data_IF_591829803535
#
_entry.id   IF_591829803535
#
_cell.length_a   1.000
_cell.length_b   1.000
_cell.length_c   1.000
_cell.angle_alpha   90.00
_cell.angle_beta   90.00
_cell.angle_gamma   90.00
#
_symmetry.space_group_name_H-M   'P 1'
#
loop_
_entity.id
_entity.type
_entity.pdbx_description
1 polymer ?
#
# COMPACT_ATOMS: atom_id res chain seq x y z
N UNK A 1 13.87 29.76 4.65
CA UNK A 1 14.47 29.43 5.95
C UNK A 1 15.72 30.40 6.24
N UNK A 2 16.40 30.20 6.98
CA UNK A 2 17.48 30.88 7.70
C UNK A 2 18.68 29.68 7.31
N UNK A 3 19.06 29.80 6.44
CA UNK A 3 20.51 28.73 6.31
C UNK A 3 22.03 28.65 6.80
N UNK A 4 21.88 30.19 7.51
CA UNK A 4 23.05 30.76 7.83
C UNK A 4 24.05 29.52 9.19
N UNK A 5 23.31 28.93 9.55
CA UNK A 5 23.71 28.09 10.54
C UNK A 5 24.07 26.43 10.00
N UNK A 6 23.83 26.08 8.93
CA UNK A 6 24.25 25.14 8.05
C UNK A 6 25.04 25.29 6.79
N UNK A 7 25.65 26.48 6.69
CA UNK A 7 26.26 27.24 5.79
C UNK A 7 27.55 26.95 6.88
N UNK A 8 27.43 27.61 8.26
CA UNK A 8 28.41 27.49 9.16
C UNK A 8 29.02 26.27 8.94
N UNK A 9 28.34 25.25 9.75
CA UNK A 9 28.80 23.71 9.63
C UNK A 9 29.12 23.14 8.38
N UNK A 10 28.88 23.58 6.72
CA UNK A 10 29.88 23.27 5.70
C UNK A 10 30.78 23.80 5.58
N UNK A 11 31.25 25.19 6.13
CA UNK A 11 32.55 25.84 5.73
C UNK A 11 33.44 25.03 7.21
N UNK A 12 33.17 24.85 7.82
CA UNK A 12 33.78 24.35 8.78
C UNK A 12 34.31 23.07 8.93
N UNK A 13 34.73 22.49 7.79
CA UNK A 13 35.26 21.23 7.60
C UNK A 13 36.66 21.35 8.24
N UNK A 14 37.63 22.08 8.17
CA UNK A 14 39.02 22.38 8.64
C UNK A 14 39.10 22.38 9.81
N UNK A 15 38.35 23.90 10.58
CA UNK A 15 38.11 24.42 12.08
C UNK A 15 37.83 23.26 12.73
N UNK A 16 36.75 22.34 12.32
CA UNK A 16 35.48 22.17 12.90
C UNK A 16 35.04 22.74 14.36
N UNK A 17 34.66 23.88 14.34
CA UNK A 17 34.25 25.07 14.60
C UNK A 17 32.91 24.64 15.69
N UNK A 18 32.62 24.95 16.44
CA UNK A 18 31.40 24.71 17.34
C UNK A 18 30.51 25.90 17.17
N UNK A 19 29.19 25.19 16.81
CA UNK A 19 27.49 25.49 16.92
C UNK A 19 27.24 26.15 18.06
N UNK A 20 27.09 27.20 18.53
CA UNK A 20 25.74 27.53 19.64
C UNK A 20 24.76 28.35 18.66
N UNK A 21 23.25 27.65 19.33
CA UNK A 21 22.15 27.76 18.76
C UNK A 21 21.13 27.97 19.64
N UNK A 22 20.18 28.83 19.36
CA UNK A 22 18.96 28.85 20.52
C UNK A 22 18.10 28.08 20.20
N UNK A 23 17.95 27.25 21.28
CA UNK A 23 16.94 26.10 21.47
C UNK A 23 15.21 26.42 20.73
N UNK A 24 15.30 28.24 20.44
CA UNK A 24 13.88 28.38 19.54
C UNK A 24 13.76 28.43 18.10
N UNK A 25 15.35 28.29 17.98
CA UNK A 25 15.62 28.46 16.12
C UNK A 25 15.38 27.29 15.61
N UNK A 26 14.88 27.49 14.37
CA UNK A 26 14.33 26.61 13.55
C UNK A 26 15.30 24.97 13.31
N UNK A 27 16.45 25.47 13.46
CA UNK A 27 18.10 24.85 13.25
C UNK A 27 17.49 23.95 14.73
N UNK A 28 17.66 24.12 15.38
CA UNK A 28 18.31 23.76 16.57
C UNK A 28 16.96 22.16 16.52
N UNK A 29 16.33 22.32 15.98
CA UNK A 29 15.40 20.53 16.08
C UNK A 29 16.59 19.94 14.76
N UNK A 30 17.07 20.47 13.62
CA UNK A 30 18.08 19.59 12.76
C UNK A 30 19.13 19.83 13.12
N UNK A 31 20.15 20.61 13.95
CA UNK A 31 21.29 20.54 14.34
C UNK A 31 21.67 20.98 15.39
N UNK A 32 20.60 20.54 16.60
CA UNK A 32 20.66 20.71 17.75
C UNK A 32 21.16 19.37 18.61
N UNK A 33 21.52 18.39 17.94
CA UNK A 33 22.74 16.87 18.21
C UNK A 33 23.83 17.03 18.40
N UNK A 34 24.53 18.13 17.69
CA UNK A 34 25.36 18.28 17.24
C UNK A 34 26.02 19.66 17.94
N UNK A 35 24.75 20.87 18.12
CA UNK A 35 25.63 22.27 18.69
C UNK A 35 24.83 22.30 20.07
N UNK A 36 25.61 23.72 20.61
CA UNK A 36 25.37 23.61 21.99
C UNK A 36 23.64 24.42 21.91
N UNK A 37 22.79 23.91 22.49
CA UNK A 37 21.51 24.48 22.54
C UNK A 37 21.51 25.69 23.49
N UNK A 38 20.97 26.84 23.68
CA UNK A 38 20.75 28.06 24.63
C UNK A 38 19.39 28.62 24.41
N UNK A 39 19.15 29.27 26.11
CA UNK A 39 18.29 30.14 25.98
C UNK A 39 18.49 31.20 25.44
N UNK A 40 18.41 32.03 24.48
CA UNK A 40 18.92 33.46 24.24
C UNK A 40 18.64 34.46 25.27
N UNK A 41 17.66 34.56 26.49
CA UNK A 41 17.06 34.92 27.00
C UNK A 41 17.65 34.85 28.66
N UNK A 42 18.55 33.86 28.52
CA UNK A 42 19.79 34.02 29.83
C UNK A 42 21.13 34.09 29.86
N UNK A 43 21.36 35.15 30.10
CA UNK A 43 22.74 35.73 29.70
C UNK A 43 23.33 34.87 30.10
N UNK A 44 23.42 34.98 31.64
CA UNK A 44 24.31 33.88 31.80
C UNK A 44 24.87 32.52 31.46
N UNK A 45 23.54 31.20 31.18
CA UNK A 45 23.97 30.30 30.10
C UNK A 45 24.36 30.56 28.63
N UNK A 46 24.68 31.76 27.96
CA UNK A 46 24.88 32.40 26.71
C UNK A 46 26.06 32.76 26.77
N UNK A 47 26.81 33.31 27.97
CA UNK A 47 28.16 33.36 28.43
C UNK A 47 28.76 32.29 28.64
N UNK A 48 28.30 31.37 29.44
CA UNK A 48 28.83 29.62 29.69
C UNK A 48 29.25 29.00 28.55
N UNK A 49 28.38 29.25 27.74
CA UNK A 49 28.22 28.41 26.24
C UNK A 49 28.97 28.77 25.64
N UNK A 50 29.40 29.96 25.23
CA UNK A 50 30.10 30.87 24.57
C UNK A 50 31.53 30.37 25.21
N UNK A 51 31.83 30.42 26.73
CA UNK A 51 33.26 30.09 27.32
C UNK A 51 33.71 28.58 27.35
N UNK A 52 32.36 28.06 27.37
CA UNK A 52 32.80 26.38 26.82
C UNK A 52 33.14 25.96 25.64
N UNK A 53 32.52 26.49 24.59
CA UNK A 53 33.01 26.81 23.21
C UNK A 53 34.27 26.51 22.76
N UNK A 54 34.54 27.54 23.50
CA UNK A 54 36.13 28.21 23.32
C UNK A 54 36.81 27.10 23.90
N UNK A 55 36.89 27.01 25.04
CA UNK A 55 37.62 25.77 25.81
C UNK A 55 37.14 24.31 25.38
N UNK A 56 36.68 24.27 24.49
CA UNK A 56 36.17 22.28 24.31
C UNK A 56 37.11 21.70 23.53
N UNK A 57 37.77 20.91 23.89
CA UNK A 57 38.87 19.67 23.53
C UNK A 57 38.03 19.66 21.94
N UNK A 58 39.21 19.30 21.26
CA UNK A 58 39.27 19.17 19.53
C UNK A 58 38.32 18.06 19.39
N UNK A 59 38.36 16.78 20.34
CA UNK A 59 37.93 15.36 19.75
C UNK A 59 36.55 15.52 19.95
N UNK A 60 35.96 16.32 20.90
CA UNK A 60 34.41 17.05 21.21
C UNK A 60 33.86 17.96 19.97
N UNK A 61 34.95 18.61 19.62
CA UNK A 61 34.19 19.85 18.59
C UNK A 61 34.19 18.74 17.19
N UNK A 62 35.30 17.89 17.25
CA UNK A 62 35.35 16.87 16.19
C UNK A 62 33.83 16.09 16.02
N UNK A 63 34.25 15.57 16.72
CA UNK A 63 32.58 14.89 16.96
C UNK A 63 31.37 15.68 16.64
N UNK A 64 31.14 16.60 17.00
CA UNK A 64 30.04 17.35 17.18
C UNK A 64 29.88 18.05 15.80
N UNK A 65 30.55 18.18 14.89
CA UNK A 65 31.29 18.67 13.84
C UNK A 65 30.26 18.02 13.19
N UNK A 66 31.24 16.74 13.25
CA UNK A 66 30.73 15.45 12.41
C UNK A 66 29.38 15.06 12.23
N UNK A 67 28.54 15.07 13.34
CA UNK A 67 27.14 15.13 13.56
C UNK A 67 26.15 15.57 12.86
N UNK A 68 26.40 16.70 12.87
CA UNK A 68 26.07 18.02 12.44
C UNK A 68 26.10 18.36 10.74
N UNK A 69 27.43 18.07 10.15
CA UNK A 69 28.14 17.87 9.09
C UNK A 69 27.39 16.51 7.95
N UNK A 70 27.14 15.51 8.59
CA UNK A 70 26.55 14.08 8.04
C UNK A 70 25.23 15.12 7.81
N UNK A 71 24.15 15.57 8.81
CA UNK A 71 23.02 15.82 8.61
C UNK A 71 22.78 17.15 7.32
N UNK A 72 23.63 17.71 7.19
CA UNK A 72 23.84 18.84 5.87
C UNK A 72 23.88 18.20 4.89
N UNK A 73 24.92 17.83 4.84
CA UNK A 73 24.94 16.51 3.46
C UNK A 73 24.06 15.84 2.61
N UNK A 74 23.09 15.06 4.31
CA UNK A 74 22.18 14.25 3.61
C UNK A 74 21.25 14.43 3.22
N UNK A 75 20.78 15.57 4.18
CA UNK A 75 19.23 16.54 3.50
C UNK A 75 19.62 18.05 2.92
N UNK A 76 19.56 17.27 1.87
CA UNK A 76 19.32 17.97 0.34
C UNK A 76 18.34 18.88 0.26
N UNK A 77 18.23 19.87 -0.45
CA UNK A 77 17.06 20.64 -1.15
C UNK A 77 16.47 19.85 -1.83
N UNK A 78 17.22 18.65 -3.12
CA UNK A 78 16.90 18.17 -3.77
C UNK A 78 15.64 16.83 -3.11
N UNK A 79 16.54 16.59 -2.28
CA UNK A 79 15.58 15.27 -1.11
C UNK A 79 14.65 16.12 -1.10
N UNK A 80 14.62 17.20 0.21
CA UNK A 80 13.25 18.20 0.28
C UNK A 80 12.49 18.11 -0.35
N UNK A 81 13.01 18.86 -2.09
CA UNK A 81 11.44 19.22 -2.95
C UNK A 81 10.79 17.70 -3.54
N UNK A 82 11.84 16.75 -3.30
CA UNK A 82 11.43 15.53 -3.55
C UNK A 82 10.18 14.85 -2.88
N UNK A 83 10.43 14.90 -1.41
CA UNK A 83 9.22 14.71 -0.31
C UNK A 83 8.39 15.39 -0.07
N UNK A 84 8.69 16.90 -0.50
CA UNK A 84 7.53 18.04 -0.63
C UNK A 84 6.33 17.44 -1.71
N UNK A 85 7.18 17.70 -3.08
CA UNK A 85 6.06 16.98 -4.01
C UNK A 85 5.85 16.03 -3.48
N UNK A 86 5.92 14.80 -3.09
CA UNK A 86 5.20 13.41 -2.71
C UNK A 86 4.27 13.50 -1.63
N UNK A 87 4.65 14.86 -0.80
CA UNK A 87 3.30 15.03 0.45
C UNK A 87 2.54 15.64 -0.08
N UNK A 88 2.73 16.65 -1.14
CA UNK A 88 1.63 17.29 -1.80
C UNK A 88 0.23 16.52 -2.74
N UNK A 89 1.46 15.45 -3.47
CA UNK A 89 0.78 14.90 -4.33
C UNK A 89 0.02 14.46 -3.51
N UNK A 90 0.24 13.15 -2.43
CA UNK A 90 -0.65 12.89 -0.95
C UNK A 90 -2.00 13.90 -0.58
N UNK A 91 -1.50 14.98 -0.35
CA UNK A 91 -2.57 15.81 -0.15
C UNK A 91 -3.49 16.46 -1.60
N UNK A 92 -3.21 16.03 -2.56
CA UNK A 92 -3.70 16.41 -3.67
C UNK A 92 -4.89 15.19 -3.66
N UNK A 93 -4.34 14.15 -3.83
CA UNK A 93 -4.87 12.78 -3.50
C UNK A 93 -6.14 12.51 -2.46
N UNK A 94 -5.37 13.30 -1.32
CA UNK A 94 -6.67 13.25 -0.32
C UNK A 94 -7.65 14.43 -0.78
N UNK A 95 -7.49 15.28 -1.53
CA UNK A 95 -8.64 16.23 -1.24
C UNK A 95 -9.20 15.90 -2.66
N UNK A 96 -8.63 15.59 -3.34
CA UNK A 96 -9.49 14.79 -4.31
C UNK A 96 -10.21 13.61 -3.77
N UNK A 97 -9.95 12.88 -2.91
CA UNK A 97 -11.00 12.01 -1.72
C UNK A 97 -11.97 12.98 -0.98
N UNK A 98 -11.69 14.26 -1.05
CA UNK A 98 -12.90 14.73 -0.24
C UNK A 98 -13.98 15.31 -1.09
N UNK A 99 -13.81 15.17 -2.08
CA UNK A 99 -14.55 16.21 -3.16
C UNK A 99 -15.32 15.54 -3.76
N UNK A 100 -14.68 14.03 -3.99
CA UNK A 100 -15.77 12.79 -4.40
C UNK A 100 -17.12 13.13 -3.63
N UNK A 101 -18.61 12.59 -4.26
CA UNK A 101 -19.71 12.54 -4.13
C UNK A 101 -19.68 10.99 -3.52
N UNK A 102 -20.78 11.06 -2.27
CA UNK A 102 -21.03 10.10 -1.90
C UNK A 102 -21.49 9.01 -2.74
N UNK A 103 -21.17 7.64 -3.37
CA UNK A 103 -21.93 6.84 -4.27
C UNK A 103 -23.13 6.74 -3.94
N UNK A 104 -24.24 6.65 -4.64
CA UNK A 104 -25.38 6.12 -4.42
C UNK A 104 -25.94 4.89 -4.24
N UNK A 105 -26.80 4.76 -3.57
CA UNK A 105 -26.87 3.51 -2.99
C UNK A 105 -27.28 1.93 -4.31
N UNK A 106 -26.84 1.07 -3.91
CA UNK A 106 -26.97 0.04 -4.82
C UNK A 106 -28.32 -0.51 -5.07
N UNK A 107 -28.74 -0.36 -6.34
CA UNK A 107 -29.47 -0.26 -7.05
C UNK A 107 -30.15 -2.30 -7.07
N UNK A 108 -30.56 -2.72 -5.52
CA UNK A 108 -30.40 -4.27 -5.67
C UNK A 108 -31.14 -4.75 -6.59
N UNK A 109 -32.24 -4.73 -6.81
CA UNK A 109 -33.45 -5.39 -7.66
C UNK A 109 -32.63 -5.47 -9.43
N UNK A 110 -31.86 -4.05 -9.84
CA UNK A 110 -31.43 -4.38 -10.99
C UNK A 110 -30.26 -5.36 -11.22
N UNK A 111 -29.24 -5.63 -10.21
CA UNK A 111 -28.14 -6.42 -9.89
C UNK A 111 -28.83 -7.66 -9.38
N UNK A 112 -29.46 -7.87 -8.90
CA UNK A 112 -30.33 -9.09 -8.49
C UNK A 112 -30.98 -10.00 -10.80
N UNK A 113 -31.26 -8.92 -11.37
CA UNK A 113 -31.85 -9.45 -12.33
C UNK A 113 -30.58 -9.39 -13.14
N UNK A 114 -29.67 -8.64 -13.11
CA UNK A 114 -28.15 -8.95 -14.30
C UNK A 114 -27.75 -10.63 -13.85
N UNK A 115 -27.67 -10.39 -12.52
CA UNK A 115 -27.24 -11.65 -11.59
C UNK A 115 -27.82 -13.03 -12.47
N UNK A 116 -29.32 -13.36 -12.01
CA UNK A 116 -30.32 -13.74 -12.79
C UNK A 116 -29.91 -14.63 -14.02
N UNK A 117 -29.46 -13.61 -15.11
CA UNK A 117 -29.28 -13.43 -16.56
C UNK A 117 -28.34 -14.21 -16.88
N UNK A 118 -27.17 -13.87 -16.17
CA UNK A 118 -25.96 -14.40 -16.41
C UNK A 118 -25.63 -15.83 -16.50
N UNK A 119 -24.67 -16.20 -16.59
CA UNK A 119 -24.17 -17.57 -17.02
C UNK A 119 -23.13 -17.79 -16.37
N UNK A 120 -21.78 -17.15 -16.20
CA UNK A 120 -20.79 -17.37 -15.23
C UNK A 120 -20.87 -16.13 -14.13
N UNK A 121 -20.87 -16.23 -13.30
CA UNK A 121 -20.97 -14.92 -12.42
C UNK A 121 -19.79 -15.28 -11.07
N UNK A 122 -19.01 -14.03 -11.22
CA UNK A 122 -18.03 -13.63 -10.18
C UNK A 122 -18.56 -12.36 -8.74
N UNK A 123 -18.59 -13.29 -7.87
CA UNK A 123 -18.77 -12.47 -6.56
C UNK A 123 -17.65 -12.69 -5.54
N UNK A 124 -17.23 -11.41 -5.83
CA UNK A 124 -15.91 -10.81 -4.49
C UNK A 124 -16.90 -10.43 -2.82
N UNK A 125 -16.38 -10.86 -1.73
CA UNK A 125 -16.59 -10.41 -0.62
C UNK A 125 -15.94 -9.99 0.11
N UNK A 126 -15.27 -8.73 0.48
CA UNK A 126 -15.10 -8.39 2.17
C UNK A 126 -15.05 -9.10 2.88
N UNK A 127 -14.50 -10.09 3.83
CA UNK A 127 -15.01 -10.51 4.84
C UNK A 127 -14.65 -9.64 6.14
N UNK A 128 -13.64 -8.44 6.26
CA UNK A 128 -13.44 -7.79 7.41
C UNK A 128 -14.91 -6.46 7.33
N UNK A 129 -15.45 -6.10 8.55
CA UNK A 129 -16.51 -5.28 8.62
C UNK A 129 -17.56 -5.63 7.17
N UNK A 130 -17.63 -6.21 6.63
CA UNK A 130 -18.53 -6.65 5.85
C UNK A 130 -19.55 -8.00 6.01
N UNK A 131 -18.90 -8.95 5.67
CA UNK A 131 -19.54 -10.12 6.53
C UNK A 131 -19.20 -10.53 7.99
N UNK A 132 -18.54 -9.79 8.38
CA UNK A 132 -18.34 -10.17 10.17
C UNK A 132 -19.56 -9.37 10.60
N UNK A 133 -19.72 -10.61 11.91
CA UNK A 133 -21.08 -9.51 12.82
C UNK A 133 -20.78 -8.55 13.54
N UNK A 134 -21.91 -7.45 13.30
CA UNK A 134 -21.43 -6.31 14.08
C UNK A 134 -21.20 -6.28 15.65
N UNK A 135 -20.42 -6.11 15.72
CA UNK A 135 -19.78 -5.80 17.58
C UNK A 135 -20.64 -5.09 17.87
N UNK A 136 -21.63 -4.98 18.44
CA UNK A 136 -22.35 -4.76 18.85
C UNK A 136 -21.89 -4.10 21.02
N UNK A 137 -22.18 -2.95 21.24
CA UNK A 137 -21.86 -2.50 21.91
C UNK A 137 -22.69 -3.12 23.48
N UNK A 138 -22.10 -3.64 23.69
CA UNK A 138 -23.38 -4.70 24.56
C UNK A 138 -22.75 -4.32 25.98
N UNK A 139 -22.59 -3.38 26.47
CA UNK A 139 -22.58 -2.45 27.65
C UNK A 139 -22.09 -3.26 28.82
N UNK A 140 -21.10 -4.31 29.04
CA UNK A 140 -20.69 -5.05 29.96
C UNK A 140 -18.88 -4.30 29.73
N UNK A 141 -19.13 -3.20 30.27
CA UNK A 141 -18.10 -3.43 31.48
C UNK A 141 -17.04 -4.14 32.61
N UNK A 142 -16.09 -4.98 31.04
CA UNK A 142 -15.60 -5.48 32.29
C UNK A 142 -14.40 -6.23 31.54
N UNK A 143 -13.13 -6.13 31.54
CA UNK A 143 -11.79 -6.98 31.26
C UNK A 143 -12.15 -7.67 29.96
N UNK A 144 -12.49 -8.57 29.46
CA UNK A 144 -12.61 -9.18 28.08
C UNK A 144 -12.90 -8.76 26.66
N UNK A 145 -13.01 -6.80 26.64
CA UNK A 145 -13.14 -6.73 25.41
C UNK A 145 -12.00 -6.94 23.92
N UNK A 146 -11.32 -7.30 24.50
CA UNK A 146 -10.29 -8.00 23.54
C UNK A 146 -10.47 -9.31 22.76
N UNK A 147 -11.43 -10.41 23.72
CA UNK A 147 -11.92 -11.24 23.25
C UNK A 147 -13.24 -10.98 21.90
N UNK A 148 -13.71 -9.48 22.36
CA UNK A 148 -14.84 -9.43 21.02
C UNK A 148 -14.46 -8.87 19.64
N UNK A 149 -13.40 -9.06 19.69
CA UNK A 149 -12.22 -8.67 18.63
C UNK A 149 -12.24 -10.03 17.52
N UNK A 150 -12.84 -11.19 18.00
CA UNK A 150 -12.73 -12.37 16.78
C UNK A 150 -13.37 -12.47 15.90
N UNK A 151 -12.99 -12.26 14.63
CA UNK A 151 -13.37 -11.52 13.37
C UNK A 151 -14.51 -13.27 12.91
N UNK A 152 -16.24 -13.70 13.40
CA UNK A 152 -17.21 -13.76 13.13
C UNK A 152 -18.09 -13.52 11.78
N UNK A 153 -17.99 -14.40 11.20
CA UNK A 153 -18.77 -14.12 10.08
C UNK A 153 -20.59 -13.93 10.94
N UNK A 154 -21.01 -13.20 10.25
CA UNK A 154 -22.84 -13.30 10.58
C UNK A 154 -24.23 -14.47 10.72
N UNK A 155 -24.28 -14.87 11.56
CA UNK A 155 -25.01 -16.14 11.99
C UNK A 155 -25.94 -16.22 10.38
N UNK A 156 -26.65 -15.03 10.12
CA UNK A 156 -27.71 -15.09 9.09
C UNK A 156 -26.84 -15.09 7.49
N UNK A 157 -26.04 -15.27 7.41
CA UNK A 157 -25.20 -15.71 6.03
C UNK A 157 -24.79 -16.78 5.92
N UNK A 158 -24.79 -17.97 6.99
CA UNK A 158 -24.60 -19.54 6.46
C UNK A 158 -25.30 -19.80 5.37
N UNK A 159 -26.91 -19.64 5.90
CA UNK A 159 -27.90 -20.19 4.65
C UNK A 159 -27.71 -19.34 3.40
N UNK A 160 -27.34 -18.50 3.31
CA UNK A 160 -27.88 -17.42 1.66
C UNK A 160 -25.99 -18.03 1.22
N UNK A 161 -24.71 -17.94 1.83
CA UNK A 161 -23.13 -17.69 1.43
C UNK A 161 -23.76 -19.47 0.69
N UNK A 162 -24.20 -20.78 1.14
CA UNK A 162 -24.45 -22.10 1.29
C UNK A 162 -24.65 -22.47 -0.15
N UNK A 163 -26.40 -21.38 -0.28
CA UNK A 163 -27.00 -21.65 -1.41
C UNK A 163 -26.14 -20.80 -2.83
N UNK A 164 -25.59 -19.80 -2.62
CA UNK A 164 -24.52 -19.04 -3.57
C UNK A 164 -23.58 -20.31 -4.12
N UNK A 165 -23.05 -21.00 -3.03
CA UNK A 165 -21.79 -21.59 -3.15
C UNK A 165 -21.60 -22.84 -3.96
N UNK A 166 -23.16 -23.37 -3.75
CA UNK A 166 -23.99 -24.80 -4.55
C UNK A 166 -23.60 -24.23 -5.91
N UNK A 167 -23.69 -23.27 -6.03
CA UNK A 167 -24.48 -22.81 -7.75
C UNK A 167 -23.44 -22.94 -8.50
N UNK A 168 -23.10 -23.96 -9.60
CA UNK A 168 -21.86 -24.26 -10.64
C UNK A 168 -21.59 -23.27 -11.82
N UNK A 169 -22.50 -22.07 -11.72
CA UNK A 169 -22.32 -20.99 -12.59
C UNK A 169 -21.73 -19.86 -11.51
N UNK A 170 -21.51 -20.09 -10.38
CA UNK A 170 -21.30 -19.06 -9.40
C UNK A 170 -19.80 -19.10 -8.77
N UNK A 171 -18.66 -18.04 -8.68
CA UNK A 171 -17.52 -18.36 -8.32
C UNK A 171 -17.68 -17.16 -6.99
N UNK A 172 -17.02 -17.98 -5.88
CA UNK A 172 -17.51 -17.00 -4.94
C UNK A 172 -15.99 -16.78 -4.36
N UNK A 173 -15.55 -15.59 -4.23
CA UNK A 173 -14.21 -15.25 -3.83
C UNK A 173 -14.28 -14.30 -2.11
N UNK A 174 -13.57 -14.73 -1.02
CA UNK A 174 -13.56 -14.02 0.38
C UNK A 174 -12.39 -13.44 -0.01
N UNK A 175 -12.20 -12.37 -0.09
CA UNK A 175 -10.97 -11.73 0.81
C UNK A 175 -10.79 -10.75 2.01
N UNK A 176 -9.43 -11.22 2.38
CA UNK A 176 -9.94 -11.26 3.69
C UNK A 176 -8.32 -10.37 4.32
N UNK A 177 -8.48 -8.95 5.02
CA UNK A 177 -7.20 -8.59 5.58
C UNK A 177 -6.27 -10.00 6.51
N UNK A 178 -7.20 -10.74 7.21
CA UNK A 178 -6.56 -11.54 8.58
C UNK A 178 -6.08 -12.82 7.79
N UNK A 179 -5.64 -13.47 8.82
CA UNK A 179 -4.67 -15.04 8.87
C UNK A 179 -5.86 -16.31 8.68
N UNK A 180 -4.92 -16.81 7.93
CA UNK A 180 -5.38 -18.25 7.24
C UNK A 180 -6.39 -18.90 8.22
N UNK A 181 -6.15 -19.48 9.44
CA UNK A 181 -6.45 -19.88 10.60
C UNK A 181 -8.46 -18.90 10.53
N UNK A 182 -8.42 -17.73 10.87
CA UNK A 182 -10.12 -17.05 10.80
C UNK A 182 -10.37 -17.36 9.72
N UNK A 183 -9.78 -16.82 8.69
CA UNK A 183 -10.37 -17.45 7.15
C UNK A 183 -11.54 -19.04 7.11
N UNK A 184 -10.17 -20.25 7.62
CA UNK A 184 -10.45 -21.39 7.95
C UNK A 184 -11.83 -21.83 8.85
N UNK A 185 -12.03 -21.47 9.77
CA UNK A 185 -12.68 -21.55 11.01
C UNK A 185 -13.94 -20.89 10.22
N UNK A 186 -13.80 -19.55 10.04
CA UNK A 186 -15.25 -18.98 9.36
C UNK A 186 -15.63 -19.67 8.20
N UNK A 187 -15.26 -20.19 7.40
CA UNK A 187 -15.24 -20.40 5.48
C UNK A 187 -14.87 -22.04 5.41
N UNK A 188 -14.37 -22.59 6.16
CA UNK A 188 -13.66 -23.89 5.96
C UNK A 188 -14.62 -25.05 5.54
N UNK A 189 -15.95 -24.53 5.77
CA UNK A 189 -17.34 -25.85 5.60
C UNK A 189 -17.97 -25.31 3.89
N UNK A 190 -17.15 -24.38 3.15
CA UNK A 190 -17.71 -23.73 1.64
C UNK A 190 -17.18 -23.73 0.68
N UNK A 191 -18.08 -24.39 -0.18
CA UNK A 191 -16.85 -24.24 -1.43
C UNK A 191 -16.70 -23.06 -2.29
N UNK A 192 -15.94 -22.29 -2.14
CA UNK A 192 -15.15 -20.98 -2.11
C UNK A 192 -13.88 -20.87 -2.54
N UNK A 193 -13.13 -19.61 -2.70
CA UNK A 193 -11.69 -19.07 -2.46
C UNK A 193 -12.15 -18.45 -1.79
N UNK A 194 -10.71 -18.56 -1.04
CA UNK A 194 -9.79 -17.63 0.21
C UNK A 194 -8.95 -16.83 -0.17
N UNK A 195 -8.87 -15.49 -0.13
CA UNK A 195 -7.62 -15.42 0.17
C UNK A 195 -7.42 -14.37 1.67
N UNK A 196 -6.18 -14.81 2.40
CA UNK A 196 -5.62 -14.24 3.31
C UNK A 196 -4.36 -13.26 3.21
N UNK A 197 -4.29 -12.39 4.23
CA UNK A 197 -3.17 -11.25 4.20
C UNK A 197 -3.21 -10.29 2.96
N UNK A 198 -4.35 -10.19 2.61
CA UNK A 198 -4.88 -9.39 1.26
C UNK A 198 -4.36 -9.66 -0.12
N UNK A 199 -4.27 -11.22 0.17
CA UNK A 199 -4.05 -12.18 -1.35
C UNK A 199 -2.92 -12.64 -1.20
N UNK A 200 -1.96 -12.45 -0.19
CA UNK A 200 -0.58 -13.18 0.10
C UNK A 200 -0.68 -14.88 0.03
N UNK A 201 -1.43 -15.06 0.81
CA UNK A 201 -2.50 -16.69 0.73
C UNK A 201 -3.53 -16.55 -0.03
N UNK A 202 -3.77 -17.63 -0.92
CA UNK A 202 -4.99 -18.19 -1.40
C UNK A 202 -5.04 -20.03 -1.20
N UNK A 203 -6.60 -20.05 -1.39
CA UNK A 203 -6.93 -21.28 -1.25
C UNK A 203 -8.02 -21.18 -2.15
N UNK A 204 -7.62 -22.61 -3.33
CA UNK A 204 -8.91 -22.45 -4.40
C UNK A 204 -9.48 -22.90 -3.76
N UNK A 205 -11.07 -23.66 -4.16
CA UNK A 205 -12.19 -23.85 -4.03
C UNK A 205 -11.69 -25.27 -3.14
N UNK A 206 -10.95 -26.16 -3.95
CA UNK A 206 -10.80 -27.78 -3.25
C UNK A 206 -9.11 -27.80 -3.44
N UNK A 207 -8.53 -27.60 -2.59
CA UNK A 207 -6.80 -27.65 -2.41
C UNK A 207 -6.73 -26.96 -1.22
N UNK A 208 -5.10 -26.77 -1.10
CA UNK A 208 -4.31 -26.28 0.20
C UNK A 208 -4.21 -24.66 0.18
N UNK A 209 -3.55 -24.14 1.11
CA UNK A 209 -3.40 -23.00 0.66
C UNK A 209 -1.75 -23.00 0.30
N UNK A 210 -2.04 -22.10 -1.19
CA UNK A 210 -0.85 -21.76 -1.62
C UNK A 210 -0.43 -20.00 -1.25
N UNK A 211 0.87 -20.32 -0.92
CA UNK A 211 1.60 -19.16 -0.98
C UNK A 211 1.54 -18.06 -2.24
N UNK A 212 1.52 -17.08 -2.78
CA UNK A 212 1.86 -16.32 -3.53
C UNK A 212 3.11 -15.71 -3.65
N UNK A 213 3.61 -15.55 -2.56
CA UNK A 213 5.20 -14.92 -2.10
C UNK A 213 5.93 -14.63 -3.58
N UNK A 214 6.73 -13.19 -3.88
CA UNK A 214 8.00 -12.39 -4.83
C UNK A 214 8.42 -13.14 -4.21
N UNK A 215 9.57 -14.26 -5.16
CA UNK A 215 11.07 -14.62 -4.88
C UNK A 215 11.88 -14.30 -3.94
N UNK A 216 11.65 -13.04 -4.10
CA UNK A 216 12.84 -11.77 -3.58
C UNK A 216 11.85 -11.34 -2.18
N UNK A 217 11.18 -11.58 -1.40
CA UNK A 217 10.40 -11.35 0.03
C UNK A 217 11.18 -11.08 0.91
N UNK A 218 12.04 -9.92 0.89
CA UNK A 218 12.10 -9.84 2.30
C UNK A 218 11.99 -9.26 3.94
N UNK A 219 12.10 -9.93 4.43
CA UNK A 219 11.26 -9.94 5.92
C UNK A 219 12.40 -8.94 7.37
N UNK A 220 13.20 -8.88 6.39
CA UNK A 220 14.53 -8.32 7.46
C UNK A 220 13.84 -7.10 8.50
N UNK A 221 13.01 -6.15 7.65
CA UNK A 221 11.90 -5.24 8.58
C UNK A 221 10.89 -5.56 9.82
N UNK A 222 10.95 -7.03 9.85
CA UNK A 222 10.08 -7.31 10.54
C UNK A 222 9.75 -7.03 12.25
N UNK A 223 11.00 -7.37 12.83
CA UNK A 223 11.73 -7.38 13.94
C UNK A 223 11.64 -5.82 14.32
N UNK A 224 12.01 -5.00 13.47
CA UNK A 224 12.06 -3.38 13.68
C UNK A 224 11.35 -2.82 13.44
N UNK A 225 10.06 -3.48 13.27
CA UNK A 225 8.31 -3.08 12.65
C UNK A 225 8.03 -3.10 14.54
N UNK A 226 8.13 -4.93 14.70
CA UNK A 226 7.42 -5.26 15.83
C UNK A 226 7.87 -4.46 17.02
N UNK A 227 9.45 -3.90 16.50
CA UNK A 227 9.76 -3.14 18.46
C UNK A 227 9.55 -1.43 18.28
N UNK A 228 8.49 -0.95 17.45
CA UNK A 228 8.12 0.13 16.72
C UNK A 228 6.55 0.20 17.31
N UNK A 229 6.01 -1.16 17.02
CA UNK A 229 4.31 -1.46 17.12
C UNK A 229 4.58 -1.55 19.12
N UNK A 230 5.45 -2.32 19.61
CA UNK A 230 5.68 -2.93 20.68
C UNK A 230 5.69 -1.45 21.52
N UNK A 231 6.48 -0.52 21.16
CA UNK A 231 6.47 0.75 22.08
C UNK A 231 5.27 1.84 22.01
N UNK A 232 4.66 1.74 20.38
CA UNK A 232 3.75 2.70 20.27
C UNK A 232 2.78 2.28 21.51
N UNK A 233 1.90 0.66 21.57
CA UNK A 233 0.93 -0.08 22.04
C UNK A 233 1.39 0.02 23.73
N UNK A 234 2.77 0.06 24.18
CA UNK A 234 2.81 0.59 25.40
C UNK A 234 2.10 1.81 26.20
N UNK A 235 2.23 2.63 25.62
CA UNK A 235 2.45 4.52 25.70
C UNK A 235 0.74 4.60 25.30
N UNK A 236 0.08 3.77 24.79
CA UNK A 236 -1.06 3.97 23.92
C UNK A 236 -2.13 2.99 24.86
N UNK A 237 -3.46 3.65 26.43
CA UNK A 237 -3.46 2.61 26.44
C UNK A 237 -4.88 1.96 25.54
N UNK A 238 -5.32 0.76 26.19
CA UNK A 238 -6.25 0.07 25.06
C UNK A 238 -5.57 0.14 23.52
N UNK A 239 -5.04 0.20 23.15
CA UNK A 239 -4.15 -0.22 21.85
C UNK A 239 -3.80 -1.56 21.95
N UNK A 240 -3.26 -1.94 20.90
CA UNK A 240 -3.14 -3.18 20.98
C UNK A 240 -2.49 -3.31 19.49
N UNK A 241 -1.41 -4.61 18.80
CA UNK A 241 -0.90 -4.96 17.36
C UNK A 241 -1.28 -6.17 17.25
N UNK A 242 -1.37 -6.43 16.34
CA UNK A 242 -1.42 -8.20 15.69
C UNK A 242 -0.84 -8.45 14.71
N UNK A 243 0.18 -9.59 15.34
CA UNK A 243 0.81 -9.79 14.64
C UNK A 243 0.84 -10.96 13.27
N UNK A 244 0.62 -10.83 12.08
CA UNK A 244 0.47 -11.87 10.82
C UNK A 244 1.56 -12.62 10.73
N UNK A 245 1.72 -13.63 9.39
CA UNK A 245 3.04 -13.91 8.99
C UNK A 245 3.56 -13.37 8.34
N UNK A 246 3.28 -12.22 7.03
CA UNK A 246 3.67 -11.60 6.46
C UNK A 246 3.47 -9.90 6.56
N UNK A 247 2.11 -9.95 7.82
CA UNK A 247 2.26 -7.73 8.02
C UNK A 247 1.81 -7.87 9.64
N UNK A 248 1.81 -6.34 9.64
CA UNK A 248 1.39 -5.83 11.59
C UNK A 248 0.29 -5.14 11.41
N UNK A 249 -0.34 -5.07 12.07
CA UNK A 249 -1.58 -4.35 12.54
C UNK A 249 -1.78 -3.71 13.98
N UNK A 250 -1.39 -2.38 13.82
CA UNK A 250 -1.62 -1.76 14.96
C UNK A 250 -2.88 -0.99 15.13
N UNK A 251 -3.51 -1.60 16.20
CA UNK A 251 -5.21 -1.19 15.72
C UNK A 251 -5.02 -0.20 17.56
N UNK A 252 -5.98 1.00 17.65
CA UNK A 252 -6.16 1.93 18.32
C UNK A 252 -7.97 2.01 18.31
N UNK A 253 -8.54 1.52 18.09
CA UNK A 253 -9.89 1.57 17.57
C UNK A 253 -10.44 1.77 19.09
N UNK A 254 -10.43 0.90 20.50
CA UNK A 254 -10.52 1.34 21.44
C UNK A 254 -9.79 2.29 22.29
N UNK A 255 -8.14 2.79 21.82
CA UNK A 255 -8.01 3.97 22.77
C UNK A 255 -8.71 5.13 22.15
N UNK A 256 -8.45 6.28 23.15
CA UNK A 256 -8.74 7.37 22.95
C UNK A 256 -8.83 7.98 21.33
N UNK A 257 -9.51 8.70 21.08
CA UNK A 257 -9.71 9.04 19.38
C UNK A 257 -8.29 9.94 19.15
N UNK A 258 -8.26 11.26 19.65
CA UNK A 258 -7.22 12.31 19.31
C UNK A 258 -6.48 12.09 20.29
N UNK A 259 -5.91 10.84 21.11
CA UNK A 259 -4.66 10.59 21.34
C UNK A 259 -4.25 9.34 20.79
N UNK A 260 -5.07 8.38 20.28
CA UNK A 260 -4.79 7.41 19.23
C UNK A 260 -4.27 7.71 18.27
N UNK A 261 -5.10 9.09 17.36
CA UNK A 261 -4.72 9.20 16.41
C UNK A 261 -2.85 10.15 16.23
N UNK A 262 -2.83 11.27 17.37
CA UNK A 262 -1.36 11.52 17.42
C UNK A 262 -0.38 10.53 17.73
N UNK A 263 -0.78 9.31 18.47
CA UNK A 263 0.24 8.54 18.55
C UNK A 263 0.30 7.41 16.89
N UNK A 264 -0.88 7.06 16.65
CA UNK A 264 -0.38 7.19 14.80
C UNK A 264 0.49 7.87 13.82
N UNK A 265 -0.11 9.27 14.15
CA UNK A 265 1.13 10.09 13.36
C UNK A 265 2.71 9.86 13.46
N UNK A 266 3.10 9.59 14.74
CA UNK A 266 4.17 9.91 15.48
C UNK A 266 5.14 8.52 15.28
N UNK A 267 3.94 7.60 15.77
CA UNK A 267 4.40 6.22 14.70
C UNK A 267 4.88 5.97 13.40
N UNK A 268 4.30 6.65 12.69
CA UNK A 268 4.11 6.52 11.39
C UNK A 268 5.97 7.24 11.42
N UNK A 269 6.14 8.33 11.55
CA UNK A 269 7.47 9.19 12.12
C UNK A 269 8.51 8.37 11.93
N UNK A 270 8.49 7.55 13.22
CA UNK A 270 9.18 6.51 13.57
C UNK A 270 9.48 5.37 12.81
N UNK A 271 8.86 4.75 11.56
CA UNK A 271 8.68 3.90 11.14
C UNK A 271 9.42 4.43 9.78
N UNK A 272 8.87 5.73 8.75
CA UNK A 272 9.74 6.07 7.62
C UNK A 272 10.84 6.85 8.10
N UNK A 273 11.56 7.05 9.30
CA UNK A 273 12.73 7.65 9.93
C UNK A 273 13.41 6.33 9.86
N UNK A 274 13.28 5.52 10.31
CA UNK A 274 13.71 4.08 10.95
C UNK A 274 13.66 3.05 9.90
N UNK A 275 12.86 2.27 10.81
CA UNK A 275 12.86 0.42 9.95
C UNK A 275 12.51 0.31 8.74
N UNK A 276 11.43 1.19 8.35
CA UNK A 276 11.47 1.32 6.92
C UNK A 276 11.31 1.93 5.69
N UNK A 277 12.32 2.93 6.08
CA UNK A 277 13.08 4.02 5.28
C UNK A 277 13.79 3.10 3.64
N UNK A 278 14.06 2.07 3.95
CA UNK A 278 14.88 0.99 2.57
C UNK A 278 14.31 0.08 2.74
N UNK A 279 13.42 -0.18 3.30
CA UNK A 279 12.59 -1.90 3.10
C UNK A 279 11.67 -2.02 2.39
N UNK A 280 11.17 -2.73 1.54
CA UNK A 280 9.95 -3.11 0.27
C UNK A 280 8.94 -3.47 0.75
N UNK A 281 8.51 -2.43 1.85
CA UNK A 281 6.62 -2.50 2.60
C UNK A 281 6.57 -0.80 2.61
N UNK A 282 4.70 -1.84 1.97
CA UNK A 282 3.71 -0.72 1.84
C UNK A 282 3.40 -0.29 3.13
N UNK A 283 3.11 1.37 3.70
CA UNK A 283 1.94 1.39 5.66
C UNK A 283 0.51 1.86 4.42
N UNK A 284 -0.27 1.16 5.40
CA UNK A 284 -1.72 1.72 4.98
C UNK A 284 -2.56 1.67 6.16
N UNK A 285 -2.73 3.19 6.19
CA UNK A 285 -3.67 3.94 6.81
C UNK A 285 -4.67 3.63 7.25
N UNK A 286 -5.63 2.78 7.95
CA UNK A 286 -6.86 2.72 8.31
C UNK A 286 -7.75 4.14 8.98
N UNK A 287 -8.94 3.75 9.19
CA UNK A 287 -9.46 5.19 10.24
C UNK A 287 -8.84 5.10 11.50
N UNK A 288 -9.19 3.89 12.39
CA UNK A 288 -8.37 3.68 13.27
C UNK A 288 -7.04 2.70 13.79
N UNK A 289 -6.31 1.92 12.34
CA UNK A 289 -5.65 1.65 12.41
C UNK A 289 -4.31 1.94 11.41
N UNK A 290 -2.94 1.01 11.78
CA UNK A 290 -1.59 1.10 10.77
C UNK A 290 -1.36 -0.30 10.30
N UNK A 291 -1.46 -0.68 9.12
CA UNK A 291 -1.16 -1.73 8.94
C UNK A 291 0.68 -1.61 8.19
N UNK A 292 1.47 -2.37 8.24
CA UNK A 292 2.68 -2.69 7.48
C UNK A 292 2.64 -3.81 7.21
N UNK A 293 2.87 -3.92 5.17
CA UNK A 293 2.82 -5.08 5.02
C UNK A 293 3.69 -4.87 3.76
N UNK A 294 4.09 -5.97 3.02
CA UNK A 294 4.78 -6.12 1.19
C UNK A 294 4.43 -5.09 0.72
N UNK A 295 5.62 -4.92 0.15
CA UNK A 295 5.00 -3.46 -1.59
C UNK A 295 4.57 -5.04 -2.10
N UNK A 296 3.19 -4.60 -3.01
CA UNK A 296 2.69 -5.36 -4.04
C UNK A 296 1.66 -6.05 -4.16
N UNK A 297 1.50 -6.34 -2.46
CA UNK A 297 0.22 -7.16 -1.82
C UNK A 297 -0.91 -6.27 -1.96
N UNK A 298 -1.77 -6.44 -2.76
CA UNK A 298 -3.05 -5.61 -2.88
C UNK A 298 -4.18 -6.75 -3.09
N UNK A 299 -5.32 -6.26 -2.97
CA UNK A 299 -6.50 -7.15 -2.91
C UNK A 299 -6.98 -6.92 -4.18
N UNK A 300 -6.44 -5.95 -5.28
CA UNK A 300 -6.89 -5.86 -6.97
C UNK A 300 -5.91 -7.21 -7.20
N UNK A 301 -4.54 -6.98 -7.08
CA UNK A 301 -3.36 -8.10 -7.39
C UNK A 301 -3.76 -9.65 -7.02
N UNK A 302 -4.45 -9.13 -5.98
CA UNK A 302 -4.52 -10.94 -5.61
C UNK A 302 -5.81 -11.75 -6.39
N UNK A 303 -6.65 -10.66 -6.98
CA UNK A 303 -7.84 -10.74 -8.05
C UNK A 303 -7.00 -11.26 -9.17
N UNK A 304 -6.04 -10.99 -9.71
CA UNK A 304 -5.49 -10.77 -10.87
C UNK A 304 -5.05 -12.28 -10.98
N UNK A 305 -4.11 -12.87 -10.12
CA UNK A 305 -3.40 -13.87 -9.79
C UNK A 305 -4.53 -15.20 -9.48
N UNK A 306 -5.86 -14.59 -8.60
CA UNK A 306 -6.83 -15.95 -8.62
C UNK A 306 -7.24 -16.47 -10.02
N UNK A 307 -7.79 -15.41 -10.74
CA UNK A 307 -8.22 -15.25 -12.18
C UNK A 307 -7.55 -15.83 -13.16
N UNK A 308 -5.87 -15.79 -13.16
CA UNK A 308 -5.03 -17.01 -13.74
C UNK A 308 -5.28 -18.05 -13.32
N UNK A 309 -4.91 -18.49 -12.17
CA UNK A 309 -5.31 -19.68 -11.54
C UNK A 309 -6.14 -20.41 -12.34
N UNK A 310 -7.98 -19.63 -12.15
CA UNK A 310 -9.26 -20.45 -12.66
C UNK A 310 -9.00 -20.71 -13.95
N UNK A 311 -8.39 -19.83 -15.21
CA UNK A 311 -8.27 -19.82 -16.18
C UNK A 311 -7.20 -20.93 -16.61
N UNK A 312 -6.52 -20.85 -15.72
CA UNK A 312 -5.11 -22.56 -15.98
C UNK A 312 -5.77 -23.79 -15.54
N UNK A 313 -6.65 -23.72 -14.42
CA UNK A 313 -6.91 -25.09 -13.48
C UNK A 313 -8.84 -25.10 -13.76
N UNK A 314 -9.23 -24.59 -14.33
CA UNK A 314 -10.74 -25.22 -14.64
C UNK A 314 -11.39 -24.90 -16.18
N UNK A 315 -10.41 -24.73 -17.15
CA UNK A 315 -10.07 -24.93 -18.45
C UNK A 315 -11.38 -24.04 -18.48
N UNK A 316 -11.47 -22.94 -18.15
CA UNK A 316 -12.83 -21.87 -18.26
C UNK A 316 -13.55 -22.19 -19.77
N UNK A 317 -14.76 -22.61 -20.14
CA UNK A 317 -15.19 -22.83 -21.27
C UNK A 317 -16.58 -21.43 -21.89
N UNK A 318 -16.34 -20.81 -20.60
CA UNK A 318 -17.63 -19.54 -20.50
C UNK A 318 -17.07 -18.35 -19.78
N UNK A 319 -16.90 -17.18 -20.52
CA UNK A 319 -16.26 -16.03 -19.76
C UNK A 319 -17.17 -15.72 -19.08
N UNK A 320 -16.75 -14.48 -17.53
CA UNK A 320 -17.12 -14.29 -17.03
C UNK A 320 -18.36 -13.21 -17.95
N UNK A 321 -19.61 -12.47 -17.11
CA UNK A 321 -20.41 -12.15 -17.93
C UNK A 321 -21.15 -10.81 -16.66
N UNK A 322 -20.44 -11.10 -15.57
CA UNK A 322 -21.09 -10.52 -14.11
C UNK A 322 -20.18 -10.75 -13.07
N UNK A 323 -19.85 -9.60 -12.63
CA UNK A 323 -19.19 -9.11 -11.08
C UNK A 323 -19.72 -8.54 -10.54
N UNK A 324 -19.76 -8.74 -9.44
CA UNK A 324 -20.56 -8.22 -7.79
C UNK A 324 -18.85 -8.07 -7.10
N UNK A 325 -18.75 -6.47 -6.60
CA UNK A 325 -17.44 -6.98 -5.58
C UNK A 325 -18.26 -6.29 -4.81
N UNK A 326 -18.34 -6.65 -3.39
CA UNK A 326 -18.86 -5.59 -2.34
C UNK A 326 -17.57 -5.58 -1.02
N UNK A 327 -17.00 -4.73 -0.54
CA UNK A 327 -16.20 -4.49 0.40
C UNK A 327 -15.62 -3.28 1.26
N UNK A 328 -15.62 -3.25 2.52
CA UNK A 328 -14.77 -2.37 3.74
C UNK A 328 -13.49 -2.60 3.40
N UNK A 329 -12.87 -1.64 1.97
CA UNK A 329 -11.74 -2.08 1.64
C UNK A 329 -11.22 -0.44 2.08
N UNK A 330 -9.67 -0.43 2.48
CA UNK A 330 -9.07 0.38 2.75
C UNK A 330 -8.79 1.21 1.54
N UNK A 331 -7.75 2.27 1.61
CA UNK A 331 -7.28 2.96 0.21
C UNK A 331 -6.53 2.45 -0.69
N UNK A 332 -5.85 1.72 -0.21
CA UNK A 332 -4.52 1.12 -0.74
C UNK A 332 -5.19 -0.22 -1.72
N UNK A 333 -6.50 -0.62 -1.05
CA UNK A 333 -7.18 -1.90 -1.34
C UNK A 333 -8.69 -1.73 -2.19
N UNK A 334 -8.84 0.15 -2.36
CA UNK A 334 -9.75 -0.12 -3.63
C UNK A 334 -9.56 0.16 -4.55
N UNK A 335 -8.41 -0.43 -5.23
CA UNK A 335 -7.83 -0.90 -6.63
C UNK A 335 -8.56 -1.83 -7.06
N UNK A 336 -9.20 -3.04 -6.37
CA UNK A 336 -10.47 -3.91 -6.39
C UNK A 336 -11.45 -3.15 -7.52
N UNK A 337 -11.98 -2.41 -7.07
CA UNK A 337 -13.41 -1.66 -7.46
C UNK A 337 -13.24 -1.17 -9.32
N UNK A 338 -11.71 -1.00 -9.10
CA UNK A 338 -11.34 -0.30 -10.62
C UNK A 338 -10.89 -1.63 -11.31
N UNK A 339 -10.39 -2.23 -10.94
CA UNK A 339 -9.96 -3.44 -12.07
C UNK A 339 -10.76 -3.99 -13.00
N UNK A 340 -11.94 -4.06 -13.13
CA UNK A 340 -12.94 -4.68 -13.26
C UNK A 340 -14.16 -3.53 -14.01
N UNK A 341 -13.34 -1.71 -13.97
CA UNK A 341 -14.23 -1.27 -14.69
C UNK A 341 -14.08 -1.00 -16.13
N UNK A 342 -15.02 -1.14 -16.65
CA UNK A 342 -14.39 -1.31 -18.08
C UNK A 342 -14.74 0.58 -18.35
N UNK A 343 -15.16 1.33 -17.49
CA UNK A 343 -15.25 3.20 -18.56
C UNK A 343 -13.83 3.52 -17.27
N UNK A 344 -13.43 3.00 -16.47
CA UNK A 344 -12.35 3.68 -15.78
C UNK A 344 -11.04 3.67 -16.66
N UNK A 345 -10.44 4.59 -17.10
CA UNK A 345 -9.43 4.96 -18.11
C UNK A 345 -8.45 4.62 -17.41
N UNK A 346 -7.71 3.23 -18.15
CA UNK A 346 -6.94 2.44 -18.23
C UNK A 346 -5.28 4.15 -18.03
N UNK A 347 -5.08 3.80 -16.57
CA UNK A 347 -3.76 4.98 -16.73
C UNK A 347 -2.47 4.19 -17.82
N UNK A 348 -2.86 4.79 -18.57
CA UNK A 348 -1.47 4.26 -20.21
C UNK A 348 -0.41 5.37 -19.56
N UNK A 349 0.75 4.44 -18.48
CA UNK A 349 1.71 4.79 -18.26
C UNK A 349 2.65 5.55 -19.36
N UNK A 350 2.79 7.21 -18.39
CA UNK A 350 3.35 8.42 -19.37
C UNK A 350 4.51 7.54 -19.56
N UNK A 351 4.47 7.13 -21.26
CA UNK A 351 5.59 6.91 -21.87
C UNK A 351 7.00 8.20 -21.71
N UNK A 352 7.90 8.27 -21.85
CA UNK A 352 9.13 9.79 -21.32
C UNK A 352 8.83 9.70 -23.07
N UNK A 353 8.03 10.95 -23.30
CA UNK A 353 8.05 11.40 -24.87
C UNK A 353 9.36 11.92 -25.28
N UNK A 354 10.59 11.08 -25.53
CA UNK A 354 11.77 11.62 -25.83
C UNK A 354 11.19 12.41 -27.32
N UNK A 355 10.88 13.97 -27.21
CA UNK A 355 10.89 15.11 -27.95
C UNK A 355 11.76 15.64 -28.25
N UNK A 356 12.78 15.47 -28.79
CA UNK A 356 14.03 16.31 -29.83
C UNK A 356 13.75 17.48 -29.79
N UNK A 357 13.15 18.49 -28.92
CA UNK A 357 13.15 20.01 -29.45
C UNK A 357 14.65 20.53 -30.28
N UNK A 358 14.82 20.26 -31.20
CA UNK A 358 15.82 21.03 -32.13
C UNK A 358 15.30 22.61 -31.72
N UNK A 359 16.26 23.33 -30.78
CA UNK A 359 16.74 24.97 -30.78
C UNK A 359 17.19 25.75 -32.37
N UNK A 360 16.31 25.60 -33.00
CA UNK A 360 16.39 27.06 -34.00
C UNK A 360 17.27 28.49 -33.91
N UNK A 361 18.25 28.80 -33.43
CA UNK A 361 18.91 29.85 -33.65
C UNK A 361 19.56 30.69 -34.82
N UNK A 362 19.39 31.41 -35.35
CA UNK A 362 20.08 32.41 -35.82
C UNK A 362 19.39 33.76 -35.56
N UNK A 363 20.55 35.23 -35.98
CA UNK A 363 21.44 35.37 -35.79
C UNK A 363 22.32 36.43 -35.77
N UNK A 364 23.19 36.79 -35.07
CA UNK A 364 24.36 37.83 -35.16
C UNK A 364 25.59 37.77 -34.27
N UNK A 365 26.98 38.30 -35.63
CA UNK A 365 27.57 38.71 -35.52
C UNK A 365 29.14 38.29 -34.95
N UNK A 366 29.99 37.98 -35.59
CA UNK A 366 31.42 37.92 -35.25
C UNK A 366 32.01 39.63 -35.58
N UNK A 367 33.14 40.00 -35.29
CA UNK A 367 34.62 39.91 -36.35
C UNK A 367 35.42 39.48 -35.06
N UNK A 368 37.16 39.30 -35.70
CA UNK A 368 37.82 38.15 -35.80
C UNK A 368 39.05 37.84 -34.93
N UNK A 369 39.32 36.85 -35.26
CA UNK A 369 41.04 36.75 -35.04
C UNK A 369 42.48 37.06 -34.70
N UNK A 370 42.74 36.64 -34.15
CA UNK A 370 44.90 35.94 -33.99
C UNK A 370 44.76 34.68 -33.06
N UNK A 371 45.59 33.86 -33.84
CA UNK A 371 46.52 33.52 -34.24
C UNK A 371 47.86 33.07 -33.61
N UNK A 372 47.79 31.73 -33.35
CA UNK A 372 48.97 31.19 -33.33
C UNK A 372 49.14 30.13 -32.95
N UNK A 373 49.61 28.75 -33.45
CA UNK A 373 50.75 27.69 -33.44
C UNK A 373 51.21 27.62 -31.66
N UNK A 374 51.28 26.25 -31.24
CA UNK A 374 52.53 25.20 -31.10
C UNK A 374 52.26 23.90 -30.97
N UNK A 375 52.86 22.92 -31.74
CA UNK A 375 52.86 21.39 -30.61
C UNK A 375 53.98 21.69 -30.07
N UNK A 376 53.91 20.02 -29.10
CA UNK A 376 55.05 19.39 -29.01
C UNK A 376 54.60 18.41 -27.72
N UNK A 377 54.03 17.31 -28.57
CA UNK A 377 54.41 15.84 -27.88
C UNK A 377 55.85 15.56 -27.89
N UNK A 378 56.41 15.04 -27.49
CA UNK A 378 56.39 12.89 -27.03
C UNK A 378 57.34 12.48 -25.95
N UNK A 379 56.64 11.42 -25.49
CA UNK A 379 56.96 9.87 -25.08
C UNK A 379 57.69 10.06 -23.85
N UNK A 380 57.80 9.10 -22.90
CA UNK A 380 57.53 7.72 -23.18
C UNK A 380 57.37 6.69 -21.82
N UNK A 381 56.67 5.78 -21.61
CA UNK A 381 57.51 4.04 -21.58
C UNK A 381 55.97 3.42 -20.67
N UNK A 382 55.77 2.10 -21.10
CA UNK A 382 56.24 0.76 -21.73
C UNK A 382 56.17 0.03 -19.85
N UNK A 383 55.63 -0.62 -19.43
CA UNK A 383 55.57 -2.12 -20.10
C UNK A 383 54.87 -3.25 -19.14
N UNK A 384 54.09 -3.89 -20.11
CA UNK A 384 53.63 -5.51 -19.62
C UNK A 384 52.33 -6.01 -18.46
N UNK A 385 51.49 -6.55 -18.35
CA UNK A 385 51.51 -7.80 -19.33
C UNK A 385 51.73 -9.15 -18.60
N UNK A 386 50.59 -9.77 -18.64
CA UNK A 386 50.06 -11.58 -18.61
C UNK A 386 49.63 -12.01 -17.25
N UNK A 387 47.91 -12.42 -18.30
CA UNK A 387 47.83 -13.57 -18.92
C UNK A 387 47.43 -14.93 -18.19
N UNK A 388 46.53 -15.33 -17.90
CA UNK A 388 46.30 -16.72 -17.91
C UNK A 388 44.46 -17.07 -18.29
N UNK A 389 43.86 -17.39 -18.91
CA UNK A 389 43.06 -18.10 -19.17
C UNK A 389 42.84 -19.51 -18.72
N UNK A 390 41.81 -20.05 -18.07
CA UNK A 390 41.12 -21.25 -18.21
C UNK A 390 39.60 -21.54 -19.14
N UNK A 391 39.55 -22.00 -20.12
CA UNK A 391 38.16 -22.25 -20.62
C UNK A 391 37.61 -23.43 -20.31
N UNK A 392 36.04 -23.44 -20.18
CA UNK A 392 35.33 -24.36 -20.33
C UNK A 392 33.62 -23.88 -20.26
N UNK A 393 33.25 -23.62 -20.95
CA UNK A 393 32.17 -23.75 -22.53
C UNK A 393 30.64 -24.28 -21.02
N UNK A 394 29.75 -23.50 -21.05
CA UNK A 394 28.05 -23.54 -21.58
C UNK A 394 27.20 -23.02 -21.99
N UNK A 395 26.49 -22.91 -23.25
CA UNK A 395 25.83 -22.33 -23.71
C UNK A 395 24.24 -21.91 -22.74
N UNK A 396 24.20 -20.73 -22.99
CA UNK A 396 22.96 -20.88 -22.36
C UNK A 396 22.53 -19.39 -23.41
N UNK A 397 21.67 -19.25 -24.65
CA UNK A 397 20.59 -18.18 -24.96
C UNK A 397 19.42 -18.28 -24.43
N UNK A 398 19.69 -16.94 -23.45
CA UNK A 398 17.90 -16.46 -22.71
C UNK A 398 18.31 -15.45 -23.08
N UNK A 399 17.21 -15.10 -23.76
CA UNK A 399 16.58 -13.84 -24.47
C UNK A 399 15.75 -13.33 -23.25
N UNK A 400 15.79 -12.20 -22.02
CA UNK A 400 15.55 -11.68 -21.28
C UNK A 400 14.03 -11.15 -21.58
N UNK A 401 12.84 -12.04 -21.64
CA UNK A 401 11.38 -11.38 -22.05
C UNK A 401 10.83 -11.47 -20.67
N UNK A 402 11.10 -9.30 -20.65
CA UNK A 402 10.03 -8.51 -19.65
C UNK A 402 8.71 -9.24 -19.93
N UNK A 403 7.69 -9.99 -19.76
CA UNK A 403 6.73 -10.24 -20.24
C UNK A 403 5.54 -9.04 -19.28
N UNK A 404 5.40 -8.13 -19.60
CA UNK A 404 4.05 -7.10 -19.78
C UNK A 404 2.96 -7.96 -20.19
N UNK A 405 2.55 -8.46 -19.35
CA UNK A 405 1.05 -9.33 -19.66
C UNK A 405 -0.04 -7.96 -20.44
N UNK A 406 0.35 -7.67 -21.82
CA UNK A 406 -1.07 -6.73 -22.33
C UNK A 406 -1.81 -7.60 -22.36
N UNK A 407 -3.09 -7.69 -21.63
CA UNK A 407 -4.62 -8.34 -21.68
C UNK A 407 -5.29 -7.99 -23.30
N UNK A 408 -4.33 -8.22 -24.37
CA UNK A 408 -5.41 -7.67 -26.00
C UNK A 408 -4.40 -8.81 -26.96
N UNK A 409 -4.68 -9.60 -26.67
CA UNK A 409 -5.14 -10.37 -27.46
C UNK A 409 -4.91 -12.04 -27.06
N UNK A 410 -6.34 -12.97 -27.26
CA UNK A 410 -5.78 -14.23 -27.20
C UNK A 410 -6.80 -15.30 -26.31
N UNK A 411 -7.54 -14.78 -25.43
CA UNK A 411 -8.50 -15.91 -24.78
C UNK A 411 -9.29 -14.60 -23.67
N UNK A 412 -10.21 -14.08 -24.05
CA UNK A 412 -11.20 -13.32 -23.23
C UNK A 412 -11.59 -14.18 -22.28
N UNK A 413 -11.24 -14.19 -20.87
CA UNK A 413 -11.72 -14.37 -19.25
C UNK A 413 -12.79 -14.17 -19.18
N UNK A 414 -12.84 -12.59 -19.48
CA UNK A 414 -13.98 -11.79 -19.24
C UNK A 414 -15.04 -10.96 -20.72
N UNK A 415 -16.36 -11.40 -20.27
CA UNK A 415 -17.22 -11.06 -21.80
C UNK A 415 -18.56 -9.93 -20.40
N UNK A 416 -17.71 -8.95 -20.03
CA UNK A 416 -18.14 -7.95 -18.71
C UNK A 416 -18.53 -6.99 -19.72
N UNK A 417 -20.05 -6.66 -19.54
CA UNK A 417 -20.47 -5.80 -19.69
C UNK A 417 -20.88 -4.04 -18.50
N UNK A 418 -20.72 -3.21 -18.65
CA UNK A 418 -20.43 -2.08 -17.32
C UNK A 418 -21.68 -2.27 -17.26
N UNK A 419 -23.14 -1.87 -17.53
CA UNK A 419 -23.85 -2.68 -16.78
C UNK A 419 -23.96 -3.77 -15.94
N UNK A 420 -23.45 -4.78 -15.83
CA UNK A 420 -23.39 -5.99 -15.09
C UNK A 420 -22.40 -6.27 -14.09
N UNK A 421 -21.09 -4.92 -14.22
CA UNK A 421 -20.56 -4.86 -12.87
C UNK A 421 -20.84 -3.91 -11.90
N UNK A 422 -21.15 -4.39 -10.74
CA UNK A 422 -21.53 -4.10 -8.87
C UNK A 422 -20.32 -3.89 -8.44
N UNK A 423 -19.69 -2.64 -8.15
CA UNK A 423 -18.94 -2.39 -6.94
C UNK A 423 -19.61 -1.90 -5.59
N UNK A 424 -19.34 -1.92 -5.05
CA UNK A 424 -19.78 -2.03 -3.17
C UNK A 424 -19.47 -1.32 -2.45
N UNK A 425 -18.87 -0.43 -2.13
CA UNK A 425 -18.27 0.26 -0.74
C UNK A 425 -19.20 0.06 0.81
N UNK A 426 -18.99 -0.60 1.60
CA UNK A 426 -19.35 -0.77 2.88
C UNK A 426 -19.01 0.61 3.65
N UNK A 427 -20.16 1.00 4.19
CA UNK A 427 -19.88 2.06 4.90
C UNK A 427 -18.74 3.09 5.21
N UNK A 428 -18.18 2.98 4.08
CA UNK A 428 -17.07 4.40 3.57
C UNK A 428 -17.77 4.91 2.76
N UNK A 429 -18.07 6.36 3.75
CA UNK A 429 -18.44 7.82 2.15
C UNK A 429 -18.01 8.22 1.30
N UNK A 430 -16.50 7.84 0.87
CA UNK A 430 -15.36 7.78 0.42
C UNK A 430 -14.92 6.82 -0.37
N UNK A 431 -15.36 6.48 -1.13
CA UNK A 431 -14.70 5.32 -2.23
C UNK A 431 -14.49 5.26 -3.78
N UNK A 432 -13.43 4.25 -4.67
CA UNK A 432 -13.43 4.09 -5.75
C UNK A 432 -14.74 3.47 -6.09
N UNK A 433 -15.66 2.59 -5.73
CA UNK A 433 -16.67 1.75 -5.93
C UNK A 433 -17.87 2.65 -6.31
N UNK A 434 -18.51 1.87 -7.71
CA UNK A 434 -19.84 2.39 -8.04
C UNK A 434 -20.87 2.99 -7.08
N UNK A 435 -21.21 1.69 -5.62
CA UNK A 435 -22.04 2.06 -5.21
C UNK A 435 -22.03 1.69 -3.78
N UNK A 436 -22.92 2.19 -2.98
CA UNK A 436 -22.99 1.87 -1.32
C UNK A 436 -23.66 1.63 -1.18
N UNK A 437 -22.97 0.53 0.13
CA UNK A 437 -24.00 0.04 0.77
C UNK A 437 -23.62 0.39 2.41
N UNK A 438 -24.63 0.73 3.22
CA UNK A 438 -24.57 1.65 4.68
C UNK A 438 -23.75 1.09 5.70
N UNK A 439 -24.33 0.04 6.15
CA UNK A 439 -23.65 -1.01 7.08
C UNK A 439 -23.38 -2.95 6.80
N UNK A 440 -23.20 -3.43 7.36
CA UNK A 440 -23.11 -4.90 7.16
C UNK A 440 -24.14 -5.75 7.13
N UNK A 441 -25.29 -4.87 7.39
CA UNK A 441 -26.93 -4.95 7.60
C UNK A 441 -27.43 -5.74 6.54
N UNK A 442 -26.71 -4.20 6.00
CA UNK A 442 -27.33 -4.79 4.29
C UNK A 442 -27.13 -4.97 3.33
N UNK A 443 -25.53 -5.19 3.39
CA UNK A 443 -25.04 -6.48 2.72
C UNK A 443 -25.62 -7.56 3.24
N UNK A 444 -26.30 -8.04 3.84
CA UNK A 444 -26.96 -9.40 5.01
C UNK A 444 -27.84 -9.17 4.36
N UNK A 445 -29.16 -8.32 4.18
CA UNK A 445 -30.34 -8.33 3.71
C UNK A 445 -30.23 -9.01 2.11
N UNK A 446 -29.12 -7.78 1.79
CA UNK A 446 -28.81 -8.09 -0.13
C UNK A 446 -28.50 -10.04 -0.48
N UNK A 447 -27.55 -10.02 0.59
CA UNK A 447 -27.44 -11.12 0.15
C UNK A 447 -28.29 -12.67 0.36
N UNK A 448 -29.45 -12.17 1.32
CA UNK A 448 -30.16 -13.10 1.67
C UNK A 448 -31.46 -12.62 0.08
N UNK A 449 -31.68 -12.05 -0.16
CA UNK A 449 -32.60 -11.66 -1.62
C UNK A 449 -31.52 -12.07 -2.63
N UNK A 450 -30.25 -12.07 -2.86
CA UNK A 450 -29.80 -12.73 -3.98
C UNK A 450 -29.84 -14.40 -4.07
N UNK A 451 -29.59 -14.96 -2.32
CA UNK A 451 -29.86 -15.92 -2.59
C UNK A 451 -31.56 -16.85 -2.63
N UNK A 452 -31.76 -16.13 -2.11
CA UNK A 452 -33.60 -16.40 -2.32
C UNK A 452 -34.18 -16.35 -3.24
N UNK A 453 -33.88 -15.48 -4.66
CA UNK A 453 -33.62 -15.02 -5.74
C UNK A 453 -33.21 -16.21 -6.54
N UNK A 454 -31.95 -16.47 -6.27
CA UNK A 454 -31.13 -17.78 -7.08
C UNK A 454 -32.25 -19.11 -6.72
N UNK A 455 -32.70 -19.66 -5.64
CA UNK A 455 -33.40 -20.95 -5.42
C UNK A 455 -34.95 -20.53 -5.86
N UNK A 456 -35.70 -19.50 -5.91
CA UNK A 456 -36.84 -19.03 -6.81
C UNK A 456 -36.99 -19.83 -8.48
N UNK A 457 -35.63 -18.77 -8.91
CA UNK A 457 -35.33 -19.28 -10.08
C UNK A 457 -35.46 -20.55 -10.64
N UNK A 458 -34.54 -21.33 -9.81
CA UNK A 458 -34.24 -23.00 -9.79
C UNK A 458 -35.86 -23.45 -9.75
N UNK A 459 -36.50 -23.33 -9.09
CA UNK A 459 -37.85 -24.05 -8.47
C UNK A 459 -39.10 -23.94 -9.70
N UNK A 460 -38.93 -22.51 -10.49
CA UNK A 460 -39.41 -22.58 -11.50
C UNK A 460 -38.80 -22.59 -12.98
N UNK A 461 -37.86 -22.92 -13.05
CA UNK A 461 -37.53 -23.52 -13.98
C UNK A 461 -37.66 -25.23 -13.97
N UNK A 462 -37.47 -25.84 -13.20
CA UNK A 462 -38.13 -27.12 -12.71
C UNK A 462 -39.38 -27.17 -12.98
N UNK A 463 -40.54 -27.03 -12.88
CA UNK A 463 -41.82 -26.42 -12.59
C UNK A 463 -42.15 -26.71 -14.21
N UNK A 464 -41.13 -25.82 -15.10
CA UNK A 464 -41.52 -25.73 -16.30
C UNK A 464 -41.39 -27.04 -17.85
N UNK A 465 -40.32 -27.32 -16.96
CA UNK A 465 -39.88 -28.59 -17.36
C UNK A 465 -40.37 -30.15 -17.18
N UNK A 466 -41.24 -29.93 -15.51
CA UNK A 466 -42.30 -30.99 -15.73
C UNK A 466 -43.60 -31.10 -16.43
N UNK A 467 -43.82 -29.58 -16.72
CA UNK A 467 -45.03 -29.57 -17.98
C UNK A 467 -44.81 -29.58 -18.73
N UNK A 468 -43.61 -29.88 -19.66
CA UNK A 468 -43.35 -29.91 -21.22
C UNK A 468 -42.93 -31.81 -21.21
N UNK A 469 -42.59 -32.64 -20.12
CA UNK A 469 -42.50 -34.15 -19.89
C UNK A 469 -43.23 -34.93 -20.35
#
# INVERSE_FOLDING_TARGET
MNLVSYEYVACQGSKKGVLILSEFAGAAQSLGAGAILVNPWNITEVADSIRHALTMPSDEREKRHRHNYAHVTTHTAQDWAETFVFELNDTVAEALLRTRQVPPGLPSQMAIQQYLRSKNRLLILGFNSTLTEPVESSGRRGGDQIKEMELKLHPDLKGPLRALCEDERTTVIVLSGSDRSVLDENFGEFKMWLAAEHGMFLRPTYGEWMTTMPEHLNMDWVDSVKHVFEYFTERTPRSHFEHRETSFVWNYKYADVEFGRLQARDMLQHLWTGPISNAAVDVVQGSRSVEVRSVGVTKGAAIDRILGEIVHSENMITPIDYVLCIGHFLGKDEDIYVFFDPEYPSESKVKPEGGSASLDRRPNGRPPSNGRSNSRNPQSRTQKAQQAASERSSSSSHSSTSSNHDWREGSSVLDLKGENYFSCAVGRKRSNARYLLSSSEEVVSFLKELATATAGFQATCADYMHVLG
#
